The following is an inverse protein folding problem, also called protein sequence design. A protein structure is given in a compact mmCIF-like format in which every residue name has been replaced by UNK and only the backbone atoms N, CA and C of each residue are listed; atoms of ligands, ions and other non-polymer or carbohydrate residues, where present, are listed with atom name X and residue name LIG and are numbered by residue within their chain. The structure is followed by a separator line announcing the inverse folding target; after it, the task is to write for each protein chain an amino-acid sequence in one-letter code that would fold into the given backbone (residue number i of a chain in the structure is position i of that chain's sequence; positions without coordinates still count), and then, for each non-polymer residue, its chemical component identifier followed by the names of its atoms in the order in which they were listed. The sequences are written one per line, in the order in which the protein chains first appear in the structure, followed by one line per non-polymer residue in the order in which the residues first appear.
data_IF_390721578465
#
_entry.id   IF_390721578465
#
_cell.length_a   1.000
_cell.length_b   1.000
_cell.length_c   1.000
_cell.angle_alpha   90.00
_cell.angle_beta   90.00
_cell.angle_gamma   90.00
#
_symmetry.space_group_name_H-M   'P 1'
#
loop_
_entity.id
_entity.type
_entity.pdbx_description
1 polymer ?
#
# COMPACT_ATOMS: atom_id res chain seq x y z
N UNK A 1 0.00 5.41 -27.50
CA UNK A 1 1.20 4.31 -27.03
C UNK A 1 0.61 2.84 -26.25
N UNK A 2 1.08 1.83 -27.11
CA UNK A 2 0.77 0.99 -27.28
C UNK A 2 1.69 0.07 -26.50
N UNK A 3 1.20 -1.32 -25.54
CA UNK A 3 2.07 -2.61 -24.71
C UNK A 3 3.28 -2.55 -25.31
N UNK A 4 3.87 -2.61 -26.18
CA UNK A 4 5.24 -3.11 -27.07
C UNK A 4 6.26 -2.10 -26.41
N UNK A 5 5.91 -0.88 -25.90
CA UNK A 5 6.79 -0.15 -25.29
C UNK A 5 7.09 0.16 -24.28
N UNK A 6 6.42 -0.70 -23.10
CA UNK A 6 6.60 -1.01 -21.74
C UNK A 6 7.82 -1.90 -21.47
N UNK A 7 8.91 -0.30 -21.27
CA UNK A 7 10.28 -1.24 -21.02
C UNK A 7 10.29 -2.48 -20.25
N UNK A 8 10.82 -3.42 -20.48
CA UNK A 8 11.46 -4.53 -19.80
C UNK A 8 11.56 -3.84 -17.95
N UNK A 9 12.13 -2.56 -18.03
CA UNK A 9 12.23 -1.99 -16.85
C UNK A 9 11.17 -2.10 -15.91
N UNK A 10 10.23 -1.46 -16.70
CA UNK A 10 8.97 -1.23 -16.27
C UNK A 10 8.44 -2.06 -15.47
N UNK A 11 8.41 -3.07 -15.73
CA UNK A 11 7.82 -4.51 -15.46
C UNK A 11 8.36 -4.95 -14.28
N UNK A 12 9.75 -4.75 -14.50
CA UNK A 12 10.69 -5.34 -13.46
C UNK A 12 10.06 -4.43 -12.00
N UNK A 13 9.91 -3.24 -12.33
CA UNK A 13 9.63 -2.64 -10.99
C UNK A 13 8.55 -2.71 -10.62
N UNK A 14 7.95 -2.81 -11.54
CA UNK A 14 6.31 -3.08 -11.06
C UNK A 14 5.95 -4.79 -10.26
N UNK A 15 6.37 -5.41 -10.73
CA UNK A 15 6.57 -6.99 -10.06
C UNK A 15 7.69 -6.58 -8.70
N UNK A 16 8.41 -5.93 -8.43
CA UNK A 16 9.41 -5.92 -7.56
C UNK A 16 8.49 -5.06 -6.20
N UNK A 17 8.17 -4.01 -6.68
CA UNK A 17 6.70 -3.02 -6.00
C UNK A 17 5.71 -3.86 -5.15
N UNK A 18 5.16 -4.83 -6.02
CA UNK A 18 4.36 -5.64 -5.60
C UNK A 18 4.60 -6.80 -4.75
N UNK A 19 6.09 -6.99 -4.90
CA UNK A 19 6.91 -8.00 -4.17
C UNK A 19 6.76 -7.60 -2.10
N UNK A 20 7.36 -6.01 -2.57
CA UNK A 20 7.46 -5.57 -1.32
C UNK A 20 6.43 -5.07 -0.55
N UNK A 21 5.21 -5.14 -1.38
CA UNK A 21 3.90 -4.43 -0.57
C UNK A 21 3.01 -5.83 -0.60
N UNK A 22 3.40 -7.05 -0.88
CA UNK A 22 2.58 -8.12 -0.35
C UNK A 22 1.58 -8.64 -1.30
N UNK A 23 1.09 -7.21 -2.45
CA UNK A 23 -0.21 -7.02 -2.78
C UNK A 23 0.15 -5.70 -3.33
N UNK A 24 -1.17 -5.63 -4.53
CA UNK A 24 -1.42 -3.90 -4.71
C UNK A 24 -2.61 -3.53 -3.57
N UNK A 25 -3.68 -2.70 -2.86
CA UNK A 25 -4.56 -2.86 -2.18
C UNK A 25 -5.00 -1.81 -2.90
N UNK A 26 -4.27 -0.64 -3.92
CA UNK A 26 -5.12 0.39 -4.37
C UNK A 26 -4.24 0.50 -5.69
N UNK A 27 -4.73 1.40 -6.71
CA UNK A 27 -4.01 1.80 -7.90
C UNK A 27 -3.29 2.79 -7.65
N UNK A 28 -3.20 3.69 -6.38
CA UNK A 28 -2.47 5.14 -6.36
C UNK A 28 -1.22 3.95 -5.52
N UNK A 29 -1.08 3.21 -5.49
CA UNK A 29 -0.07 2.36 -5.25
C UNK A 29 1.27 2.20 -6.11
N UNK A 30 0.40 2.32 -7.42
CA UNK A 30 1.48 2.33 -8.89
C UNK A 30 2.09 3.62 -9.00
N UNK A 31 1.53 4.71 -8.30
CA UNK A 31 2.80 6.02 -8.36
C UNK A 31 3.56 5.72 -7.47
N UNK A 32 3.74 4.95 -6.71
CA UNK A 32 5.22 4.73 -6.28
C UNK A 32 6.37 3.75 -6.08
N UNK A 33 5.70 3.43 -7.38
CA UNK A 33 7.19 2.89 -8.67
C UNK A 33 8.10 3.79 -9.22
N UNK A 34 8.89 3.48 -8.40
CA UNK A 34 10.37 4.71 -8.77
C UNK A 34 10.50 4.69 -9.77
N UNK A 35 10.56 5.80 -10.75
CA UNK A 35 11.11 5.88 -11.96
C UNK A 35 10.23 5.83 -13.21
N UNK A 36 9.15 5.33 -12.63
CA UNK A 36 8.31 5.77 -13.43
C UNK A 36 7.13 6.99 -13.84
N UNK A 37 7.01 7.59 -15.02
CA UNK A 37 6.18 8.65 -15.10
C UNK A 37 4.93 8.42 -14.94
N UNK A 38 4.19 9.42 -14.92
CA UNK A 38 2.57 9.76 -14.71
C UNK A 38 2.28 9.37 -16.13
N UNK A 39 2.83 9.43 -17.12
CA UNK A 39 2.16 8.74 -18.58
C UNK A 39 1.76 7.29 -18.17
N UNK A 40 3.16 6.59 -18.12
CA UNK A 40 3.43 5.05 -18.03
C UNK A 40 2.62 4.54 -17.07
N UNK A 41 2.12 5.01 -15.70
CA UNK A 41 1.10 5.07 -14.74
C UNK A 41 -0.33 4.95 -15.96
N UNK A 42 -1.12 6.21 -16.04
CA UNK A 42 -1.53 5.71 -16.74
C UNK A 42 -1.98 5.06 -17.90
N UNK A 43 -1.35 4.82 -18.42
CA UNK A 43 -0.99 3.53 -19.55
C UNK A 43 -1.31 2.40 -18.65
N UNK A 44 -0.52 1.95 -17.39
CA UNK A 44 -0.65 1.01 -16.27
C UNK A 44 -2.00 0.76 -16.31
N UNK A 45 -2.44 2.00 -15.57
CA UNK A 45 -4.04 1.69 -14.63
C UNK A 45 -5.09 1.67 -16.44
N UNK A 46 -4.74 2.00 -17.41
CA UNK A 46 -5.64 2.29 -18.80
C UNK A 46 -6.00 0.46 -18.33
N UNK A 47 -4.78 -0.06 -18.54
CA UNK A 47 -4.91 -1.96 -18.91
C UNK A 47 -4.67 -2.74 -17.49
N UNK A 48 -4.22 -2.49 -16.69
CA UNK A 48 -4.44 -3.07 -15.39
C UNK A 48 -4.83 -2.41 -14.30
N UNK A 49 -6.06 -3.04 -13.41
CA UNK A 49 -6.94 -2.27 -12.43
C UNK A 49 -6.40 -3.24 -11.59
N UNK A 50 -6.31 -2.86 -9.88
CA UNK A 50 -6.56 -3.48 -8.73
C UNK A 50 -7.60 -4.56 -8.90
N UNK A 51 -7.42 -5.72 -9.14
CA UNK A 51 -8.78 -6.81 -8.64
C UNK A 51 -8.71 -7.33 -7.06
N UNK A 52 -7.80 -7.83 -7.00
CA UNK A 52 -7.65 -8.51 -5.87
C UNK A 52 -6.71 -8.11 -4.66
N UNK A 53 -7.33 -7.20 -3.88
CA UNK A 53 -6.58 -7.08 -2.07
C UNK A 53 -6.06 -8.24 -1.52
N UNK A 54 -4.60 -8.42 -1.19
CA UNK A 54 -4.34 -9.50 -0.56
C UNK A 54 -4.98 -9.84 0.95
N UNK A 55 -5.31 -10.59 1.35
CA UNK A 55 -5.62 -10.09 2.68
C UNK A 55 -4.47 -9.88 3.70
N UNK A 56 -4.81 -8.65 3.86
CA UNK A 56 -3.70 -8.43 4.83
C UNK A 56 -4.28 -8.16 6.31
N UNK A 57 -3.81 -9.19 7.14
CA UNK A 57 -3.73 -8.73 8.66
C UNK A 57 -3.49 -6.89 9.20
N UNK A 58 -4.45 -6.15 9.26
CA UNK A 58 -4.51 -4.87 9.86
C UNK A 58 -3.33 -4.82 10.87
N UNK A 59 -2.44 -4.52 11.27
CA UNK A 59 -2.01 -4.23 12.41
C UNK A 59 -2.67 -3.41 13.57
N UNK A 60 -3.10 -3.64 14.28
CA UNK A 60 -3.51 -2.37 15.43
C UNK A 60 -2.28 -1.48 16.33
N UNK A 61 -2.78 -0.39 15.69
CA UNK A 61 -1.98 0.90 16.18
C UNK A 61 -1.54 0.70 17.64
N UNK A 62 -2.68 0.73 18.40
CA UNK A 62 -2.89 0.77 20.04
C UNK A 62 -2.16 -0.54 20.47
N UNK A 63 -2.25 -1.97 20.17
CA UNK A 63 -1.47 -2.68 20.36
C UNK A 63 -0.06 -3.49 19.78
N UNK A 64 0.40 -2.73 18.55
CA UNK A 64 1.53 -3.27 18.04
C UNK A 64 2.41 -2.53 19.10
N UNK A 65 4.20 -3.42 18.79
CA UNK A 65 5.25 -3.03 19.06
C UNK A 65 5.97 -2.71 18.20
N UNK A 66 7.37 -1.83 18.14
CA UNK A 66 7.78 -1.27 17.46
C UNK A 66 8.35 -2.11 16.28
N UNK A 67 8.43 -3.09 16.25
CA UNK A 67 9.02 -4.24 15.59
C UNK A 67 7.72 -4.68 14.32
N UNK A 68 6.71 -4.89 14.67
CA UNK A 68 5.74 -4.93 14.42
C UNK A 68 5.08 -4.14 13.20
N UNK A 69 4.70 -2.50 13.55
CA UNK A 69 4.76 -1.05 13.07
C UNK A 69 5.71 -1.26 11.94
N UNK A 70 6.98 -1.45 12.34
CA UNK A 70 8.09 -1.57 11.04
C UNK A 70 8.05 -2.39 9.99
N UNK A 71 7.33 -3.20 10.02
CA UNK A 71 6.75 -4.33 8.97
C UNK A 71 5.86 -3.66 8.09
N UNK A 72 5.50 -2.67 8.53
CA UNK A 72 3.92 -2.06 7.52
C UNK A 72 4.95 -1.02 6.75
N UNK A 73 4.98 -1.06 5.11
CA UNK A 73 5.54 -0.23 4.09
C UNK A 73 4.89 1.36 4.75
N UNK A 74 6.10 2.11 4.33
CA UNK A 74 6.52 3.02 4.93
C UNK A 74 6.82 3.91 6.39
N UNK A 75 6.52 2.77 6.60
CA UNK A 75 7.00 2.72 8.50
C UNK A 75 8.60 2.69 8.53
N UNK A 76 9.37 3.65 9.19
CA UNK A 76 10.38 3.21 9.67
C UNK A 76 10.52 2.95 11.17
N UNK A 77 11.86 1.92 11.77
CA UNK A 77 11.73 1.70 13.62
C UNK A 77 11.93 3.26 13.79
N UNK A 78 12.04 4.59 13.69
CA UNK A 78 12.01 5.56 14.03
C UNK A 78 10.49 5.98 14.42
N UNK A 79 10.00 5.85 13.19
CA UNK A 79 8.82 6.52 13.21
C UNK A 79 8.01 5.34 14.04
N UNK A 80 8.16 4.49 13.91
CA UNK A 80 7.51 3.14 14.68
C UNK A 80 7.67 3.74 16.41
N UNK A 81 8.67 4.22 17.02
CA UNK A 81 8.84 4.28 18.08
C UNK A 81 8.36 5.59 18.29
N UNK A 82 8.25 6.52 17.75
CA UNK A 82 7.66 7.70 17.47
C UNK A 82 6.42 7.76 18.05
N UNK A 83 5.59 6.68 17.03
CA UNK A 83 4.15 6.06 17.45
C UNK A 83 3.61 5.55 18.36
N UNK A 84 4.57 5.22 18.79
CA UNK A 84 4.17 4.01 20.49
C UNK A 84 4.69 5.39 21.50
N UNK A 85 5.92 6.31 21.58
CA UNK A 85 5.87 7.33 22.10
C UNK A 85 4.55 8.44 22.44
N UNK A 86 4.16 8.71 21.37
CA UNK A 86 2.82 9.93 21.19
C UNK A 86 1.36 8.88 21.71
N UNK A 87 1.42 7.46 21.40
CA UNK A 87 0.25 6.61 21.76
C UNK A 87 0.41 6.20 22.95
N UNK A 88 1.58 6.58 23.94
CA UNK A 88 1.53 6.43 24.88
C UNK A 88 1.49 7.73 25.93
N UNK A 89 2.07 9.09 25.38
CA UNK A 89 1.39 10.25 25.74
C UNK A 89 -0.07 10.25 25.85
N UNK A 90 -0.71 10.18 24.75
CA UNK A 90 -1.74 10.43 24.34
C UNK A 90 -3.29 9.27 24.85
N UNK A 91 -2.51 8.30 25.51
CA UNK A 91 -3.37 7.37 26.27
C UNK A 91 -4.02 6.66 24.97
N UNK A 92 -3.40 6.26 24.39
CA UNK A 92 -3.86 5.68 22.68
C UNK A 92 -4.02 6.88 21.56
N UNK A 93 -4.44 6.16 20.31
CA UNK A 93 -4.49 6.80 19.28
C UNK A 93 -5.82 6.73 18.32
N UNK A 94 -6.92 7.45 18.31
CA UNK A 94 -8.51 6.93 18.56
C UNK A 94 -8.51 7.04 16.83
N UNK A 95 -8.28 8.58 16.32
CA UNK A 95 -7.96 8.40 14.96
C UNK A 95 -6.83 8.11 14.20
N UNK A 96 -6.43 7.48 12.76
CA UNK A 96 -4.93 7.37 12.24
C UNK A 96 -4.51 8.57 12.00
N UNK A 97 -5.93 9.46 11.82
CA UNK A 97 -5.04 11.08 11.34
C UNK A 97 -3.90 11.60 12.01
N UNK A 98 -4.24 11.33 13.57
CA UNK A 98 -3.39 11.99 14.86
C UNK A 98 -1.71 11.52 14.08
N UNK A 99 -2.00 10.66 13.76
CA UNK A 99 -0.50 9.96 13.39
C UNK A 99 0.46 11.27 12.48
N UNK A 100 -0.28 11.95 11.80
CA UNK A 100 0.19 13.31 10.81
C UNK A 100 1.42 14.09 12.12
N UNK A 101 0.86 14.28 13.13
CA UNK A 101 1.40 14.84 14.33
C UNK A 101 2.53 14.43 14.78
N UNK A 102 2.92 13.18 14.09
CA UNK A 102 4.60 12.65 14.38
C UNK A 102 5.37 12.79 13.47
N UNK A 103 7.02 13.72 13.71
CA UNK A 103 7.71 13.85 12.92
C UNK A 103 7.70 12.60 11.64
N UNK A 104 7.99 13.06 10.60
CA UNK A 104 8.22 12.54 9.15
C UNK A 104 7.27 11.69 8.86
N UNK A 105 6.02 11.64 9.14
CA UNK A 105 4.52 10.93 9.03
C UNK A 105 4.07 12.04 7.44
N UNK A 106 4.12 12.08 6.39
CA UNK A 106 3.76 12.82 5.84
C UNK A 106 2.03 12.67 5.40
N UNK A 107 1.74 13.28 4.78
CA UNK A 107 -0.03 12.46 3.99
C UNK A 107 0.10 11.97 3.02
N UNK A 108 1.27 11.93 2.54
CA UNK A 108 1.68 10.83 1.06
C UNK A 108 1.86 8.97 2.13
N UNK A 109 2.20 9.24 3.25
CA UNK A 109 2.88 7.92 4.04
C UNK A 109 1.61 7.65 4.70
N UNK A 110 0.77 8.55 5.09
CA UNK A 110 -0.37 8.33 5.66
C UNK A 110 -1.45 7.50 4.89
N UNK A 111 -1.78 7.69 3.74
CA UNK A 111 -2.67 7.60 3.22
C UNK A 111 -2.75 6.16 2.53
N UNK A 112 -1.00 5.46 2.77
CA UNK A 112 -0.40 3.98 2.53
C UNK A 112 -0.59 3.63 3.80
N UNK A 113 -0.13 3.80 4.63
CA UNK A 113 0.27 3.59 6.29
C UNK A 113 -1.65 2.68 6.40
N UNK A 114 -2.77 3.83 6.73
CA UNK A 114 -3.79 3.13 6.68
C UNK A 114 -4.75 1.95 5.84
N UNK A 115 -3.44 1.65 5.20
CA UNK A 115 -4.04 0.55 4.12
C UNK A 115 -3.56 -0.88 5.23
N UNK A 116 -2.75 -0.78 5.96
CA UNK A 116 -1.76 -1.72 6.63
C UNK A 116 -2.04 -1.86 8.73
N UNK A 117 -2.60 -0.37 8.65
CA UNK A 117 -3.49 -0.47 9.98
C UNK A 117 -4.47 -0.27 10.67
N UNK A 118 -5.16 -0.54 12.26
CA UNK A 118 -6.39 -0.24 12.34
C UNK A 118 -6.18 0.30 13.86
N UNK A 119 -7.30 0.93 14.03
CA UNK A 119 -7.33 1.90 15.56
C UNK A 119 -9.02 0.83 16.01
N UNK A 120 -8.85 0.55 17.15
CA UNK A 120 -9.71 -0.82 17.89
C UNK A 120 -11.12 0.28 17.69
N UNK A 121 -11.81 0.97 16.91
CA UNK A 121 -12.84 1.11 16.55
C UNK A 121 -13.55 0.92 15.16
N UNK A 122 -12.61 0.61 14.39
CA UNK A 122 -13.38 0.10 13.27
C UNK A 122 -13.44 -2.08 13.36
N UNK A 123 -14.75 -1.97 14.14
CA UNK A 123 -15.01 -3.38 14.11
C UNK A 123 -15.83 -3.95 12.56
N UNK A 124 -15.57 -2.83 11.64
CA UNK A 124 -16.32 -3.36 10.04
C UNK A 124 -15.37 -3.81 9.20
N UNK A 125 -15.65 -4.92 8.65
CA UNK A 125 -14.51 -5.67 8.01
C UNK A 125 -14.37 -5.28 6.70
N UNK A 126 -13.40 -4.95 6.33
CA UNK A 126 -12.87 -4.69 4.75
C UNK A 126 -13.04 -6.24 4.15
N UNK A 127 -14.70 -6.97 4.26
CA UNK A 127 -15.00 -7.86 3.94
C UNK A 127 -15.94 -7.50 2.36
N UNK A 128 -15.34 -6.98 1.57
CA UNK A 128 -16.00 -6.79 0.43
C UNK A 128 -15.26 -6.11 -0.78
N UNK A 129 -14.61 -6.97 -1.02
CA UNK A 129 -14.70 -7.50 -2.66
C UNK A 129 -13.42 -8.43 -2.76
N UNK A 130 -14.06 -9.65 -3.45
CA UNK A 130 -13.50 -10.72 -3.70
C UNK A 130 -13.28 -10.36 -5.43
N UNK A 131 -12.16 -9.83 -6.04
CA UNK A 131 -11.83 -10.14 -7.64
C UNK A 131 -10.33 -10.28 -8.22
N UNK A 132 -9.94 -11.44 -8.61
CA UNK A 132 -8.62 -11.90 -9.17
C UNK A 132 -8.46 -10.92 -10.25
N UNK A 133 -7.12 -11.12 -10.67
CA UNK A 133 -6.04 -10.08 -11.87
C UNK A 133 -6.16 -10.82 -13.06
N UNK A 134 -6.94 -10.71 -13.76
CA UNK A 134 -7.03 -10.77 -15.50
C UNK A 134 -6.54 -9.87 -16.16
N UNK A 135 -6.39 -9.68 -17.54
CA UNK A 135 -5.97 -8.49 -18.36
C UNK A 135 -7.13 -8.37 -18.98
N UNK A 136 -7.94 -6.56 -18.76
CA UNK A 136 -8.41 -6.06 -19.41
C UNK A 136 -8.78 -5.79 -21.00
N UNK A 137 -7.69 -6.43 -21.92
CA UNK A 137 -7.94 -6.69 -23.11
C UNK A 137 -7.98 -8.79 -22.87
N UNK A 138 -8.66 -9.12 -23.94
CA UNK A 138 -8.70 -10.96 -24.19
C UNK A 138 -7.78 -10.75 -25.36
N UNK A 139 -6.26 -10.68 -24.65
CA UNK A 139 -5.10 -11.28 -26.17
C UNK A 139 -4.16 -12.31 -25.36
N UNK A 140 -4.27 -13.46 -25.86
CA UNK A 140 -3.68 -14.72 -25.67
C UNK A 140 -2.50 -14.53 -25.52
N UNK A 141 -1.55 -14.49 -24.41
CA UNK A 141 -0.07 -14.68 -24.78
C UNK A 141 0.20 -15.48 -23.71
N UNK A 142 0.34 -16.77 -24.78
CA UNK A 142 0.93 -18.50 -24.24
C UNK A 142 2.23 -17.70 -23.42
N UNK A 143 2.48 -18.30 -22.54
CA UNK A 143 4.03 -18.78 -21.76
C UNK A 143 4.50 -19.35 -22.35
N UNK A 144 5.83 -18.89 -23.16
CA UNK A 144 7.15 -19.70 -23.26
C UNK A 144 7.80 -18.95 -22.66
#
# INVERSE_FOLDING_TARGET
MGIKDLDEVVVKRLLSCRKKLGGFLEDNQLYDIYGTSKSQVYAIKDQFTVQSKPDIQLIDVNAANASDLSTVPFITFESARDIIDYRLLHKGINDLDELLKIDGITSYKLERIKLYLSSNQNGEGITENYAYLACKASFPIALY
#
